data_IF_446180945287
#
_entry.id   IF_446180945287
#
_cell.length_a   1.000
_cell.length_b   1.000
_cell.length_c   1.000
_cell.angle_alpha   90.00
_cell.angle_beta   90.00
_cell.angle_gamma   90.00
#
_symmetry.space_group_name_H-M   'P 1'
#
loop_
_entity.id
_entity.type
_entity.pdbx_description
1 polymer ?
#
# COMPACT_ATOMS: atom_id res chain seq x y z
N UNK A 1 37.00 -47.19 43.80
CA UNK A 1 38.77 -46.82 43.79
C UNK A 1 39.41 -47.35 42.23
N UNK A 2 40.40 -46.35 41.63
CA UNK A 2 41.02 -46.79 40.46
C UNK A 2 40.21 -45.87 39.31
N UNK A 3 40.35 -44.62 39.05
CA UNK A 3 41.53 -43.86 38.71
C UNK A 3 42.34 -44.29 37.59
N UNK A 4 42.79 -44.10 36.52
CA UNK A 4 43.19 -44.04 35.53
C UNK A 4 43.32 -43.49 34.47
N UNK A 5 43.57 -41.98 34.13
CA UNK A 5 44.10 -41.26 33.08
C UNK A 5 44.74 -40.87 32.08
N UNK A 6 44.35 -40.96 30.75
CA UNK A 6 45.51 -40.58 29.79
C UNK A 6 44.66 -40.45 28.76
N UNK A 7 45.01 -39.65 27.41
CA UNK A 7 45.73 -38.77 27.16
C UNK A 7 45.80 -37.93 26.22
N UNK A 8 45.71 -36.35 25.94
CA UNK A 8 46.31 -35.70 25.48
C UNK A 8 46.17 -35.43 23.68
N UNK A 9 45.15 -33.95 23.31
CA UNK A 9 45.47 -33.37 22.26
C UNK A 9 45.32 -34.11 21.13
N UNK A 10 44.24 -33.25 20.51
CA UNK A 10 43.77 -32.73 19.05
C UNK A 10 42.70 -31.25 19.03
N UNK A 11 43.86 -30.65 18.72
CA UNK A 11 43.27 -29.01 18.18
C UNK A 11 42.80 -29.30 16.66
N UNK A 12 41.49 -28.98 16.67
CA UNK A 12 40.71 -28.81 15.16
C UNK A 12 40.08 -27.75 15.48
N UNK A 13 40.32 -26.65 14.73
CA UNK A 13 39.49 -25.14 14.05
C UNK A 13 38.74 -26.17 13.15
N UNK A 14 37.61 -25.87 13.17
CA UNK A 14 36.62 -26.17 11.92
C UNK A 14 35.28 -25.69 12.46
N UNK A 15 35.13 -24.38 11.53
CA UNK A 15 34.26 -23.64 10.98
C UNK A 15 33.10 -24.04 11.90
N UNK A 16 32.55 -22.57 12.24
CA UNK A 16 31.15 -21.86 12.28
C UNK A 16 30.07 -22.03 10.43
N UNK A 17 29.06 -22.79 11.03
CA UNK A 17 28.06 -21.44 10.13
C UNK A 17 27.17 -20.86 11.13
N UNK A 18 26.78 -19.99 11.26
CA UNK A 18 25.52 -19.46 12.05
C UNK A 18 24.40 -19.61 11.24
N UNK A 19 23.70 -20.36 11.33
CA UNK A 19 22.48 -20.65 11.18
C UNK A 19 21.70 -19.02 11.62
N UNK A 20 21.64 -18.68 11.32
CA UNK A 20 20.68 -16.94 11.33
C UNK A 20 19.40 -17.02 10.73
N UNK A 21 18.37 -17.72 11.55
CA UNK A 21 16.94 -18.45 10.96
C UNK A 21 16.22 -16.98 11.17
N UNK A 22 16.23 -16.18 10.14
CA UNK A 22 15.66 -15.46 9.34
C UNK A 22 14.24 -16.65 8.47
N UNK A 23 13.85 -17.09 9.46
CA UNK A 23 12.67 -17.82 9.63
C UNK A 23 11.35 -16.72 9.31
N UNK A 24 10.23 -16.48 8.33
CA UNK A 24 9.36 -15.44 8.97
C UNK A 24 8.96 -13.93 8.42
N UNK A 25 9.87 -13.54 7.43
CA UNK A 25 8.92 -12.53 6.76
C UNK A 25 8.09 -13.21 5.98
N UNK A 26 6.65 -14.00 6.66
CA UNK A 26 6.06 -14.73 5.75
C UNK A 26 4.61 -13.84 6.29
N UNK A 27 4.14 -13.11 5.24
CA UNK A 27 2.84 -12.42 5.24
C UNK A 27 3.03 -12.28 3.58
N UNK A 28 3.73 -12.85 2.83
CA UNK A 28 3.14 -12.96 1.64
C UNK A 28 2.42 -13.84 1.48
N UNK A 29 1.10 -13.29 1.11
CA UNK A 29 -0.35 -13.46 0.36
C UNK A 29 -1.44 -14.57 0.98
N UNK A 30 -1.48 -13.87 2.31
CA UNK A 30 -2.93 -14.18 3.13
C UNK A 30 -3.78 -13.92 2.26
N UNK A 31 -4.48 -14.97 1.91
CA UNK A 31 -5.93 -15.23 1.24
C UNK A 31 -6.20 -14.50 -0.40
N UNK A 32 -5.87 -15.57 -1.10
CA UNK A 32 -5.39 -15.96 -2.59
C UNK A 32 -4.66 -15.31 -3.64
N UNK A 33 -3.96 -15.57 -3.78
CA UNK A 33 -2.59 -15.03 -4.96
C UNK A 33 -3.49 -14.35 -6.34
N UNK A 34 -4.10 -12.98 -6.55
CA UNK A 34 -4.45 -13.20 -7.56
C UNK A 34 -2.57 -12.11 -8.27
N UNK A 35 -2.66 -13.04 -9.43
CA UNK A 35 -1.93 -13.19 -10.12
C UNK A 35 -2.22 -11.82 -11.02
N UNK A 36 -1.00 -10.98 -11.67
CA UNK A 36 -1.35 -10.00 -12.19
C UNK A 36 -2.60 -8.69 -11.98
N UNK A 37 -2.63 -8.58 -10.43
CA UNK A 37 -3.47 -7.61 -10.23
C UNK A 37 -2.68 -5.94 -10.12
N UNK A 38 -3.16 -4.90 -9.99
CA UNK A 38 -2.14 -4.12 -9.56
C UNK A 38 -1.35 -3.90 -7.94
N UNK A 39 -0.59 -3.93 -7.71
CA UNK A 39 -0.03 -3.42 -6.99
C UNK A 39 1.01 -1.99 -6.62
N UNK A 40 0.40 -1.22 -5.49
CA UNK A 40 0.49 0.25 -5.60
C UNK A 40 1.14 0.99 -4.31
N UNK A 41 1.92 2.14 -4.49
CA UNK A 41 2.34 3.20 -3.22
C UNK A 41 1.39 4.13 -4.05
N UNK A 42 0.33 4.74 -2.96
CA UNK A 42 -0.29 5.88 -2.95
C UNK A 42 0.15 7.49 -1.63
N UNK A 43 -0.10 8.44 -2.76
CA UNK A 43 0.43 9.23 -1.76
C UNK A 43 -0.68 10.58 -2.07
N UNK A 44 -0.19 11.22 -1.10
CA UNK A 44 -1.63 12.76 -1.10
C UNK A 44 -0.50 13.54 -1.54
N UNK A 45 -0.70 14.39 -2.80
CA UNK A 45 0.15 15.10 -2.97
C UNK A 45 -0.88 17.03 -2.76
N UNK A 46 -1.77 17.31 -3.34
CA UNK A 46 -2.21 18.45 -3.29
C UNK A 46 -3.74 18.08 -2.45
N UNK A 47 -3.73 18.66 -1.45
CA UNK A 47 -4.99 19.28 -0.53
C UNK A 47 -5.25 20.39 -0.27
N UNK A 48 -6.28 20.76 -0.46
CA UNK A 48 -6.67 22.42 -0.28
C UNK A 48 -8.07 22.22 0.40
N UNK A 49 -8.28 23.12 1.22
CA UNK A 49 -9.06 23.40 1.93
C UNK A 49 -9.55 24.34 2.30
N UNK A 50 -10.55 25.21 1.55
CA UNK A 50 -11.21 26.74 1.35
C UNK A 50 -12.65 26.57 1.80
N UNK A 51 -13.15 27.95 1.79
CA UNK A 51 -14.59 28.13 2.17
C UNK A 51 -15.00 29.21 1.54
N UNK A 52 -16.21 29.14 1.09
CA UNK A 52 -17.05 30.51 0.39
C UNK A 52 -17.92 30.48 0.86
N UNK A 53 -18.38 31.60 1.05
CA UNK A 53 -20.24 32.07 1.59
C UNK A 53 -20.78 32.55 -0.11
N UNK A 54 -21.98 32.10 0.36
CA UNK A 54 -23.18 31.77 -0.69
C UNK A 54 -23.84 32.71 -0.55
N UNK A 55 -24.71 33.21 -1.91
CA UNK A 55 -25.13 34.47 -1.48
C UNK A 55 -26.26 34.84 -0.66
N UNK A 56 -26.64 34.01 0.25
CA UNK A 56 -27.55 33.56 1.65
C UNK A 56 -26.63 33.94 2.75
N UNK A 57 -25.41 34.04 2.79
CA UNK A 57 -24.32 34.20 3.54
C UNK A 57 -24.34 33.05 4.60
N UNK A 58 -24.62 31.71 4.02
CA UNK A 58 -23.94 30.51 4.55
C UNK A 58 -22.78 30.34 3.89
N UNK A 59 -21.92 29.32 4.86
CA UNK A 59 -20.14 29.02 4.57
C UNK A 59 -20.77 27.67 4.02
N UNK A 60 -20.06 27.65 3.05
CA UNK A 60 -19.67 26.28 2.44
C UNK A 60 -18.50 26.08 2.43
N UNK A 61 -17.94 24.67 2.37
CA UNK A 61 -16.24 24.23 2.96
C UNK A 61 -16.18 23.42 1.93
N UNK A 62 -15.34 24.03 1.01
CA UNK A 62 -14.38 23.19 -0.33
C UNK A 62 -13.29 22.83 0.09
N UNK A 63 -13.47 21.11 -0.01
CA UNK A 63 -12.19 19.94 -0.06
C UNK A 63 -11.59 19.57 -1.21
N UNK A 64 -10.73 20.28 -1.50
CA UNK A 64 -9.99 19.74 -2.88
C UNK A 64 -8.94 18.54 -2.55
N UNK A 65 -8.45 17.74 -3.32
CA UNK A 65 -7.39 16.54 -3.01
C UNK A 65 -7.02 15.78 -4.31
N UNK A 66 -5.84 15.40 -4.49
CA UNK A 66 -4.95 14.66 -5.42
C UNK A 66 -4.33 13.41 -4.82
N UNK A 67 -5.10 12.47 -5.23
CA UNK A 67 -4.01 10.95 -4.61
C UNK A 67 -3.33 10.65 -6.54
N UNK A 68 -1.88 10.37 -5.88
CA UNK A 68 -0.68 10.01 -6.46
C UNK A 68 -0.92 8.50 -6.64
N UNK A 69 -0.26 7.69 -7.31
CA UNK A 69 -0.49 6.57 -7.46
C UNK A 69 0.33 5.73 -8.63
N UNK A 70 1.15 5.28 -7.55
CA UNK A 70 2.63 4.94 -8.27
C UNK A 70 2.02 2.98 -8.18
N UNK A 71 2.81 2.26 -9.68
CA UNK A 71 2.64 0.88 -9.49
C UNK A 71 3.83 0.24 -9.26
N UNK A 72 4.34 -0.57 -8.53
CA UNK A 72 5.36 -0.78 -8.27
C UNK A 72 5.88 -1.96 -9.55
N UNK A 73 7.13 -2.57 -9.41
CA UNK A 73 8.26 -2.84 -10.36
C UNK A 73 7.48 -4.47 -9.99
N UNK A 74 6.79 -5.13 -11.28
CA UNK A 74 6.43 -6.14 -10.83
C UNK A 74 4.80 -6.38 -10.94
N UNK A 75 3.98 -5.22 -10.95
CA UNK A 75 2.40 -4.63 -10.57
C UNK A 75 1.89 -5.54 -12.09
N UNK A 76 0.59 -5.87 -12.04
CA UNK A 76 0.24 -6.41 -13.80
C UNK A 76 -0.77 -4.73 -13.43
N UNK A 77 -1.73 -4.79 -14.79
CA UNK A 77 -2.72 -3.96 -15.45
C UNK A 77 -4.01 -4.00 -14.74
N UNK A 78 -4.66 -2.90 -14.53
CA UNK A 78 -6.37 -3.08 -13.66
C UNK A 78 -6.60 -1.83 -13.34
N UNK A 79 -7.61 -2.23 -12.23
CA UNK A 79 -8.11 -0.83 -11.87
C UNK A 79 -7.63 -0.88 -10.01
N UNK A 80 -7.52 -0.02 -9.22
CA UNK A 80 -7.70 0.07 -8.04
C UNK A 80 -8.76 1.59 -7.52
N UNK A 81 -9.35 0.90 -6.64
CA UNK A 81 -10.30 1.25 -5.89
C UNK A 81 -9.92 1.80 -4.52
N UNK A 82 -10.15 3.09 -3.53
CA UNK A 82 -9.62 3.63 -2.18
C UNK A 82 -11.14 3.30 -1.59
N UNK A 83 -10.60 2.32 -0.35
CA UNK A 83 -11.30 2.25 0.51
C UNK A 83 -10.78 2.43 2.50
N UNK A 84 -12.05 2.91 3.05
CA UNK A 84 -11.82 3.08 4.39
C UNK A 84 -11.71 2.30 5.32
N UNK A 85 -11.31 2.71 6.10
CA UNK A 85 -11.12 1.22 7.73
C UNK A 85 -12.27 0.73 7.81
N UNK A 86 -13.09 0.64 7.30
CA UNK A 86 -14.42 -0.12 7.92
C UNK A 86 -14.69 -0.91 6.01
N UNK A 87 -13.61 -0.18 5.08
CA UNK A 87 -14.09 -1.04 3.77
C UNK A 87 -15.15 -0.53 2.80
N UNK A 88 -15.18 0.96 3.21
CA UNK A 88 -16.21 1.61 1.97
C UNK A 88 -15.29 2.51 1.21
N UNK A 89 -16.17 1.92 0.15
CA UNK A 89 -15.53 3.15 -1.60
C UNK A 89 -15.28 4.54 -0.70
N UNK A 90 -14.65 4.93 -1.35
CA UNK A 90 -14.83 6.63 -1.34
C UNK A 90 -14.89 7.14 -2.80
N UNK A 91 -15.26 5.95 -3.76
CA UNK A 91 -15.52 6.51 -4.99
C UNK A 91 -14.16 7.32 -5.48
N UNK A 92 -12.99 6.88 -5.02
CA UNK A 92 -11.69 7.15 -5.84
C UNK A 92 -10.94 5.86 -6.51
N UNK A 93 -10.87 6.01 -8.15
CA UNK A 93 -10.98 5.01 -8.60
C UNK A 93 -9.57 5.61 -9.81
N UNK A 94 -8.57 4.64 -9.64
CA UNK A 94 -7.57 4.46 -11.05
C UNK A 94 -7.26 3.87 -11.42
N UNK A 95 -7.29 4.05 -12.68
CA UNK A 95 -6.75 2.87 -14.08
C UNK A 95 -5.36 3.00 -14.27
N UNK A 96 -4.81 1.87 -13.90
CA UNK A 96 -3.45 1.42 -14.30
C UNK A 96 -3.33 0.56 -15.47
N UNK A 97 -3.15 1.01 -16.85
CA UNK A 97 -3.39 0.70 -18.09
C UNK A 97 -2.57 -0.28 -18.32
N UNK A 98 -1.37 -0.45 -18.29
CA UNK A 98 -0.29 -1.53 -18.47
C UNK A 98 0.23 -1.58 -17.65
N UNK A 99 1.24 -3.31 -16.93
CA UNK A 99 1.62 -3.61 -16.17
C UNK A 99 2.61 -2.99 -15.89
N UNK A 100 3.78 -2.90 -15.04
CA UNK A 100 5.40 -2.03 -14.57
C UNK A 100 5.93 -2.96 -14.83
N UNK A 101 6.67 -3.08 -15.87
CA UNK A 101 7.87 -4.22 -15.95
C UNK A 101 8.59 -4.60 -14.40
N UNK A 102 9.04 -5.77 -14.70
CA UNK A 102 10.11 -6.29 -13.44
C UNK A 102 11.40 -5.67 -13.45
N UNK A 103 11.87 -5.56 -14.64
CA UNK A 103 12.91 -4.77 -15.04
C UNK A 103 12.93 -3.30 -14.99
N UNK A 104 11.68 -2.40 -14.12
CA UNK A 104 11.81 -1.35 -13.88
C UNK A 104 12.54 -1.62 -13.19
N UNK A 105 13.30 -0.37 -12.12
CA UNK A 105 14.13 -0.37 -11.03
C UNK A 105 13.24 1.20 -10.13
N UNK A 106 12.53 1.74 -11.20
CA UNK A 106 11.15 3.04 -10.12
C UNK A 106 9.93 2.42 -10.79
N UNK A 107 9.13 2.74 -9.75
CA UNK A 107 7.62 2.80 -9.59
C UNK A 107 6.89 3.46 -11.14
N UNK A 108 6.07 2.74 -11.86
CA UNK A 108 5.44 3.31 -13.20
C UNK A 108 3.92 4.48 -12.75
N UNK A 109 4.46 5.19 -13.25
CA UNK A 109 3.35 6.41 -12.81
C UNK A 109 4.25 7.81 -13.07
N UNK A 110 3.40 8.74 -12.52
CA UNK A 110 2.51 8.90 -11.53
C UNK A 110 1.15 8.78 -12.80
N UNK A 111 0.21 8.08 -11.72
CA UNK A 111 -1.69 8.25 -11.87
C UNK A 111 -2.21 8.93 -10.91
N UNK A 112 -3.10 9.31 -11.29
CA UNK A 112 -3.97 10.91 -10.71
C UNK A 112 -5.29 10.36 -10.67
N UNK A 113 -5.50 10.30 -9.41
CA UNK A 113 -7.41 10.84 -9.14
C UNK A 113 -7.54 11.94 -8.11
N UNK A 114 -7.93 13.41 -8.57
CA UNK A 114 -8.53 14.28 -8.40
C UNK A 114 -9.76 14.40 -7.30
N UNK A 115 -10.44 14.84 -6.36
CA UNK A 115 -11.54 14.76 -5.95
C UNK A 115 -11.91 16.24 -5.04
N UNK A 116 -13.09 16.94 -5.80
CA UNK A 116 -13.50 17.92 -4.97
C UNK A 116 -15.13 17.45 -4.21
N UNK A 117 -15.12 18.38 -3.01
CA UNK A 117 -16.34 17.95 -1.97
C UNK A 117 -16.48 19.29 -1.59
N UNK A 118 -17.97 19.67 -1.55
CA UNK A 118 -18.60 20.43 -0.86
C UNK A 118 -19.58 20.51 0.44
N UNK A 119 -19.13 20.92 1.54
CA UNK A 119 -20.07 20.52 2.32
C UNK A 119 -20.83 21.84 2.79
N UNK A 120 -21.77 21.95 3.58
CA UNK A 120 -22.42 23.05 4.67
C UNK A 120 -21.80 22.89 6.17
N UNK A 121 -21.72 22.09 6.19
CA UNK A 121 -21.10 21.44 7.48
C UNK A 121 -19.10 20.94 7.19
N UNK A 122 -18.16 21.52 8.47
CA UNK A 122 -17.20 20.88 8.92
C UNK A 122 -16.80 19.65 8.15
N UNK A 123 -16.05 19.05 7.47
CA UNK A 123 -16.08 17.33 7.34
C UNK A 123 -14.68 16.85 8.26
N UNK A 124 -14.98 15.72 8.77
CA UNK A 124 -14.07 15.15 9.17
C UNK A 124 -13.18 14.24 8.16
N UNK A 125 -12.13 14.66 8.46
CA UNK A 125 -10.70 13.12 7.54
C UNK A 125 -11.35 11.69 8.04
N UNK A 126 -11.19 11.38 6.91
CA UNK A 126 -11.22 10.14 6.42
C UNK A 126 -10.11 9.49 6.31
N UNK A 127 -9.51 8.21 7.18
CA UNK A 127 -8.41 7.93 6.56
C UNK A 127 -8.25 6.21 5.74
N UNK A 128 -7.72 6.56 4.90
CA UNK A 128 -7.97 5.35 3.73
C UNK A 128 -6.83 4.56 4.28
N UNK A 129 -6.93 3.28 4.07
CA UNK A 129 -6.25 1.98 5.15
C UNK A 129 -5.56 1.00 3.98
N UNK A 130 -7.01 1.10 2.73
CA UNK A 130 -6.83 -0.36 2.20
C UNK A 130 -7.21 0.11 0.62
N UNK A 131 -7.10 -0.51 -0.35
CA UNK A 131 -7.23 -0.67 -1.78
C UNK A 131 -7.75 -1.87 -2.10
N UNK A 132 -9.18 -1.74 -3.01
CA UNK A 132 -9.73 -2.58 -3.84
C UNK A 132 -8.95 -2.93 -4.79
N UNK A 133 -8.01 -3.71 -5.58
CA UNK A 133 -7.44 -4.40 -6.89
C UNK A 133 -8.86 -4.96 -7.70
N UNK A 134 -8.91 -4.65 -8.54
CA UNK A 134 -9.16 -5.30 -9.80
C UNK A 134 -7.88 -5.27 -11.11
N UNK A 135 -7.71 -6.93 -11.64
CA UNK A 135 -7.17 -7.15 -12.63
C UNK A 135 -7.84 -7.35 -13.74
N UNK A 136 -7.02 -6.76 -14.67
CA UNK A 136 -7.93 -7.01 -15.92
C UNK A 136 -8.08 -8.02 -16.66
N UNK A 137 -8.27 -9.37 -15.81
CA UNK A 137 -9.31 -10.55 -15.63
C UNK A 137 -10.18 -10.51 -14.92
N UNK A 138 -10.29 -9.39 -14.32
CA UNK A 138 -11.53 -9.36 -13.21
C UNK A 138 -11.66 -9.77 -12.03
N UNK A 139 -10.27 -10.53 -11.90
CA UNK A 139 -10.37 -10.86 -10.24
C UNK A 139 -10.24 -9.21 -9.38
N UNK A 140 -11.11 -9.70 -8.35
CA UNK A 140 -10.57 -8.77 -7.49
C UNK A 140 -10.39 -8.88 -6.20
N UNK A 141 -8.95 -8.39 -5.10
CA UNK A 141 -8.93 -8.61 -4.07
C UNK A 141 -8.52 -6.86 -3.35
N UNK A 142 -9.07 -7.02 -1.85
CA UNK A 142 -8.16 -6.11 -0.92
C UNK A 142 -7.03 -6.44 -0.41
N UNK A 143 -6.27 -4.90 -0.63
CA UNK A 143 -4.91 -4.83 -0.16
C UNK A 143 -4.58 -4.04 0.90
N UNK A 144 -3.87 -3.86 1.98
CA UNK A 144 -3.59 -2.72 2.97
C UNK A 144 -2.68 -1.40 2.08
N UNK A 145 -2.69 -0.66 2.36
CA UNK A 145 -1.84 0.49 1.75
C UNK A 145 -0.73 0.49 2.96
N UNK A 146 0.36 0.19 1.85
CA UNK A 146 1.81 0.41 2.68
C UNK A 146 1.45 1.94 4.01
N UNK A 147 0.76 2.97 3.74
CA UNK A 147 0.87 3.83 4.41
C UNK A 147 -0.42 4.34 3.97
N UNK A 148 -1.23 4.62 5.47
CA UNK A 148 -2.49 5.66 5.54
C UNK A 148 -2.59 6.77 4.75
N UNK A 149 -3.41 7.29 3.84
CA UNK A 149 -3.67 8.57 3.77
C UNK A 149 -5.05 9.11 4.45
N UNK A 150 -4.87 9.77 4.50
CA UNK A 150 -5.61 11.42 5.46
C UNK A 150 -6.54 11.88 3.99
N UNK A 151 -7.86 11.87 4.00
CA UNK A 151 -8.86 12.23 3.04
C UNK A 151 -9.69 13.10 3.47
N UNK A 152 -10.67 14.05 2.62
CA UNK A 152 -12.24 14.47 3.08
C UNK A 152 -13.28 14.22 2.47
#
# INVERSE_FOLDING_TARGET
MADGRKGMKGLRWLWLPAVLGLSACGNLFADRVIFGGPTILAEVRDSKIGSQEDESGNIIYIYSYTIQVYALPGSGAGTVSFLDQDGKELGLQVLIPQSCPLTEADPCGPFQVSKEKESPNPLSPITVTQYRMVSANGQSKVVPLASPLTVY
#
